data_IF_410546938757
#
_entry.id   IF_410546938757
#
_cell.length_a   1.000
_cell.length_b   1.000
_cell.length_c   1.000
_cell.angle_alpha   90.00
_cell.angle_beta   90.00
_cell.angle_gamma   90.00
#
_symmetry.space_group_name_H-M   'P 1'
#
loop_
_entity.id
_entity.type
_entity.pdbx_description
1 polymer ?
#
# COMPACT_ATOMS: atom_id res chain seq x y z
N UNK A 1 5.35 5.66 -13.26
CA UNK A 1 5.78 5.14 -11.76
C UNK A 1 6.81 6.51 -11.45
N UNK A 2 7.88 6.71 -11.51
CA UNK A 2 9.70 7.14 -11.05
C UNK A 2 9.06 8.70 -10.42
N UNK A 3 8.26 9.59 -11.49
CA UNK A 3 7.54 10.95 -11.19
C UNK A 3 6.92 11.14 -9.96
N UNK A 4 5.70 10.22 -10.16
CA UNK A 4 5.17 9.88 -8.79
C UNK A 4 6.05 9.70 -7.68
N UNK A 5 6.69 9.12 -7.05
CA UNK A 5 7.76 8.53 -5.91
C UNK A 5 8.17 10.16 -5.74
N UNK A 6 9.37 10.32 -6.66
CA UNK A 6 9.94 11.67 -6.31
C UNK A 6 8.97 12.80 -5.76
N UNK A 7 7.93 12.79 -6.75
CA UNK A 7 7.14 14.45 -6.34
C UNK A 7 6.21 14.27 -5.06
N UNK A 8 5.95 12.82 -4.54
CA UNK A 8 5.05 12.46 -3.36
C UNK A 8 5.86 12.99 -1.93
N UNK A 9 7.20 12.90 -2.51
CA UNK A 9 8.07 12.27 -1.14
C UNK A 9 8.52 13.55 -0.74
N UNK A 10 9.17 14.42 -2.14
CA UNK A 10 9.36 16.02 -1.92
C UNK A 10 8.60 17.04 -0.99
N UNK A 11 6.72 16.63 -1.36
CA UNK A 11 5.94 17.89 -1.14
C UNK A 11 5.17 17.51 0.22
N UNK A 12 5.74 16.01 1.04
CA UNK A 12 5.44 15.53 2.10
C UNK A 12 6.77 15.29 2.98
N UNK A 13 8.39 15.66 2.61
CA UNK A 13 9.20 15.92 3.03
C UNK A 13 9.45 14.84 4.32
N UNK A 14 9.19 13.83 3.19
CA UNK A 14 9.46 11.86 3.94
C UNK A 14 10.29 11.46 2.57
N UNK A 15 11.30 10.43 3.46
CA UNK A 15 11.49 9.49 2.58
C UNK A 15 10.82 8.63 1.84
N UNK A 16 10.94 7.74 0.42
CA UNK A 16 10.14 6.72 -0.37
C UNK A 16 10.99 5.55 0.41
N UNK A 17 10.56 4.72 0.32
CA UNK A 17 10.69 3.22 0.46
C UNK A 17 9.33 2.07 -0.37
N UNK A 18 9.94 1.56 -1.13
CA UNK A 18 9.70 0.71 -2.10
C UNK A 18 9.57 -0.34 -1.53
N UNK A 19 8.13 -1.73 -1.16
CA UNK A 19 8.83 -2.71 -0.73
C UNK A 19 9.14 -3.55 -1.75
N UNK A 20 8.92 -3.46 -2.99
CA UNK A 20 9.39 -4.50 -3.75
C UNK A 20 10.99 -4.22 -4.39
N UNK A 21 11.46 -2.82 -3.91
CA UNK A 21 12.76 -2.92 -4.31
C UNK A 21 13.57 -3.41 -2.72
N UNK A 22 13.53 -3.73 -1.77
CA UNK A 22 13.46 -4.38 -0.12
C UNK A 22 13.35 -5.85 -0.46
N UNK A 23 12.15 -6.14 -1.10
CA UNK A 23 12.46 -7.81 -1.55
C UNK A 23 13.64 -7.84 -2.34
N UNK A 24 13.75 -7.03 -3.22
CA UNK A 24 14.33 -7.51 -4.31
C UNK A 24 16.12 -7.55 -4.05
N UNK A 25 16.41 -6.72 -3.07
CA UNK A 25 17.70 -6.20 -2.66
C UNK A 25 18.00 -7.45 -1.60
N UNK A 26 16.81 -7.95 -0.95
CA UNK A 26 17.19 -9.06 -0.05
C UNK A 26 17.05 -10.35 -0.87
N UNK A 27 16.78 -10.86 -1.43
CA UNK A 27 17.02 -11.86 -2.09
C UNK A 27 17.85 -11.70 -3.19
N UNK A 28 18.67 -11.10 -3.73
CA UNK A 28 19.49 -10.14 -4.94
C UNK A 28 18.93 -11.34 -6.37
N UNK A 29 17.87 -11.18 -6.44
CA UNK A 29 17.01 -11.23 -7.72
C UNK A 29 15.70 -10.64 -8.04
N UNK A 30 15.47 -10.60 -9.33
CA UNK A 30 14.35 -9.80 -9.30
C UNK A 30 12.85 -10.78 -8.93
N UNK A 31 11.36 -10.00 -8.74
CA UNK A 31 10.38 -10.74 -7.75
C UNK A 31 9.66 -11.38 -9.33
N UNK A 32 10.11 -11.22 -10.29
CA UNK A 32 9.60 -12.07 -11.38
C UNK A 32 10.63 -13.71 -11.33
N UNK A 33 11.43 -13.43 -10.89
CA UNK A 33 12.46 -14.64 -10.82
C UNK A 33 12.07 -15.31 -9.59
N UNK A 34 11.47 -14.43 -8.67
CA UNK A 34 11.37 -15.04 -7.57
C UNK A 34 9.81 -15.87 -7.39
N UNK A 35 9.05 -15.57 -8.39
CA UNK A 35 7.74 -16.29 -9.16
C UNK A 35 8.13 -17.14 -9.74
N UNK A 36 8.99 -17.27 -10.44
CA UNK A 36 9.06 -18.55 -11.51
C UNK A 36 9.65 -19.69 -11.12
N UNK A 37 10.56 -18.94 -9.86
CA UNK A 37 11.45 -20.07 -9.67
C UNK A 37 10.39 -20.76 -8.47
N UNK A 38 10.08 -20.41 -7.10
CA UNK A 38 9.54 -20.63 -5.85
C UNK A 38 7.73 -20.17 -5.55
N UNK A 39 7.55 -19.94 -6.86
CA UNK A 39 5.56 -19.39 -6.87
C UNK A 39 5.27 -18.30 -5.90
N UNK A 40 4.37 -17.66 -6.06
CA UNK A 40 3.47 -16.26 -6.02
C UNK A 40 3.13 -16.44 -4.56
N UNK A 41 3.32 -18.08 -3.79
CA UNK A 41 3.10 -17.65 -2.90
C UNK A 41 4.23 -17.56 -1.81
N UNK A 42 5.22 -18.09 -1.73
CA UNK A 42 6.58 -17.64 -1.40
C UNK A 42 7.08 -16.55 -1.55
N UNK A 43 6.57 -15.82 -2.44
CA UNK A 43 6.38 -14.41 -2.70
C UNK A 43 5.85 -13.48 -1.39
N UNK A 44 4.48 -13.97 -1.41
CA UNK A 44 4.10 -13.56 -0.36
C UNK A 44 4.45 -13.43 1.17
N UNK A 45 4.96 -14.47 0.91
CA UNK A 45 6.03 -15.08 2.51
C UNK A 45 7.06 -13.98 2.40
N UNK A 46 7.93 -13.48 1.20
CA UNK A 46 8.52 -12.32 1.38
C UNK A 46 8.29 -11.27 1.63
N UNK A 47 6.90 -10.70 1.13
CA UNK A 47 6.30 -9.27 1.55
C UNK A 47 5.74 -9.06 2.76
N UNK A 48 5.71 -10.27 3.69
CA UNK A 48 5.26 -10.37 5.19
C UNK A 48 6.18 -10.31 5.70
N UNK A 49 7.89 -10.52 5.28
CA UNK A 49 8.64 -11.15 5.90
C UNK A 49 9.01 -9.15 6.05
N UNK A 50 9.03 -8.70 4.95
CA UNK A 50 9.71 -7.24 4.54
C UNK A 50 8.83 -6.09 5.47
N UNK A 51 7.14 -6.44 5.13
CA UNK A 51 6.64 -5.55 6.12
C UNK A 51 6.81 -5.79 7.88
N UNK A 52 7.09 -6.61 8.23
CA UNK A 52 7.37 -6.64 9.56
C UNK A 52 8.88 -6.47 10.01
N UNK A 53 9.90 -6.77 9.07
CA UNK A 53 10.99 -6.12 9.60
C UNK A 53 11.51 -4.95 9.68
N UNK A 54 11.43 -4.45 8.34
CA UNK A 54 11.53 -3.24 7.67
C UNK A 54 11.33 -1.70 8.59
N UNK A 55 12.13 -0.96 8.68
CA UNK A 55 12.25 0.22 9.41
C UNK A 55 11.09 1.39 8.51
N UNK A 56 10.07 1.67 8.53
CA UNK A 56 9.29 2.80 7.75
C UNK A 56 8.98 4.19 8.56
N UNK A 57 9.48 4.57 9.67
CA UNK A 57 9.65 5.28 10.23
C UNK A 57 10.18 6.84 9.25
N UNK A 58 9.31 7.95 9.30
CA UNK A 58 9.04 9.03 8.60
C UNK A 58 8.92 8.74 7.40
N UNK A 59 8.42 8.02 6.73
CA UNK A 59 8.36 7.51 5.31
C UNK A 59 7.16 7.09 4.68
N UNK A 60 7.15 7.70 3.34
CA UNK A 60 6.37 7.21 2.35
C UNK A 60 6.31 5.59 1.91
N UNK A 61 5.72 4.66 1.69
CA UNK A 61 5.49 3.57 2.24
C UNK A 61 4.97 3.13 0.74
N UNK A 62 5.25 2.37 -0.77
CA UNK A 62 4.71 1.75 -1.43
C UNK A 62 5.00 0.22 -1.72
N UNK A 63 3.61 -0.39 -1.61
CA UNK A 63 3.70 -1.89 -0.99
C UNK A 63 3.33 -2.26 -2.41
N UNK A 64 3.49 -3.83 -2.30
CA UNK A 64 3.19 -4.65 -3.75
C UNK A 64 1.93 -5.22 -3.58
N UNK A 65 1.06 -4.87 -4.69
CA UNK A 65 -0.12 -5.41 -4.74
C UNK A 65 -0.70 -6.88 -3.70
N UNK A 66 0.14 -6.95 -3.25
CA UNK A 66 -0.48 -8.83 -2.73
C UNK A 66 -0.22 -8.30 -0.84
N UNK A 67 0.60 -7.44 -0.56
CA UNK A 67 0.60 -7.16 1.14
C UNK A 67 -0.77 -6.82 1.88
N UNK A 68 -1.83 -6.71 1.17
CA UNK A 68 -3.38 -6.99 1.59
C UNK A 68 -3.75 -8.67 2.12
N UNK A 69 -3.16 -9.53 1.40
CA UNK A 69 -3.04 -10.44 2.18
C UNK A 69 -2.12 -10.82 3.57
N UNK A 70 -1.60 -10.44 3.99
CA UNK A 70 -1.00 -10.48 5.42
C UNK A 70 -1.52 -9.64 6.07
N UNK A 71 -2.48 -10.25 7.02
CA UNK A 71 -3.13 -9.38 7.99
C UNK A 71 -2.20 -8.91 9.58
N UNK A 72 -1.53 -9.59 9.02
CA UNK A 72 0.11 -9.02 10.61
C UNK A 72 1.30 -8.02 9.79
N UNK A 73 0.92 -8.31 8.13
CA UNK A 73 1.69 -6.42 7.44
C UNK A 73 1.01 -5.57 7.64
N UNK A 74 -0.45 -5.93 7.31
CA UNK A 74 -1.15 -4.70 7.21
C UNK A 74 -1.65 -3.95 8.77
N UNK A 75 -1.85 -4.95 9.59
CA UNK A 75 -1.91 -4.23 10.95
C UNK A 75 -0.37 -3.36 11.32
N UNK A 76 0.11 -3.83 11.34
CA UNK A 76 1.38 -3.03 11.67
C UNK A 76 1.60 -1.92 10.72
N UNK A 77 1.00 -1.47 9.15
CA UNK A 77 1.16 -0.47 8.69
C UNK A 77 0.32 0.36 9.09
N UNK A 78 -0.97 -0.05 9.52
CA UNK A 78 -1.99 0.37 9.92
C UNK A 78 -1.35 1.06 11.21
N UNK A 79 -0.79 0.80 12.38
CA UNK A 79 -0.09 1.04 13.37
C UNK A 79 1.03 2.34 12.91
N UNK A 80 2.00 2.34 12.10
CA UNK A 80 2.59 3.52 11.78
C UNK A 80 2.13 4.42 10.93
N UNK A 81 0.98 4.31 10.33
CA UNK A 81 0.44 5.56 9.45
C UNK A 81 -0.98 5.27 8.50
N UNK A 82 -1.79 6.34 7.93
CA UNK A 82 -2.58 6.03 7.48
C UNK A 82 -2.15 5.06 6.31
N UNK A 83 -2.90 4.80 5.95
CA UNK A 83 -3.37 3.33 4.78
C UNK A 83 -4.27 4.19 3.42
N UNK A 84 -3.41 4.53 2.19
CA UNK A 84 -4.09 5.23 0.79
C UNK A 84 -3.79 3.97 0.18
N UNK A 85 -5.38 3.79 -0.29
CA UNK A 85 -5.68 3.08 -1.27
C UNK A 85 -5.56 3.80 -2.81
N UNK A 86 -4.93 3.58 -3.38
CA UNK A 86 -4.97 4.27 -5.38
C UNK A 86 -6.00 3.64 -5.74
N UNK A 87 -7.63 3.75 -6.06
CA UNK A 87 -8.01 3.08 -6.55
C UNK A 87 -8.47 3.70 -8.25
N UNK A 88 -8.05 2.73 -9.18
CA UNK A 88 -8.40 2.85 -10.54
C UNK A 88 -9.23 1.76 -11.25
N UNK A 89 -9.88 2.48 -12.63
CA UNK A 89 -10.67 1.55 -13.20
C UNK A 89 -10.42 0.73 -14.04
N UNK A 90 -10.93 -0.67 -13.81
CA UNK A 90 -10.15 -1.70 -14.21
C UNK A 90 -9.65 -1.65 -16.04
N UNK A 91 -11.28 -0.90 -16.37
CA UNK A 91 -10.15 -0.77 -18.27
C UNK A 91 -8.55 0.29 -18.26
N UNK A 92 -8.84 1.49 -17.62
CA UNK A 92 -7.79 2.22 -17.23
C UNK A 92 -6.65 1.28 -16.63
N UNK A 93 -6.80 0.53 -15.58
CA UNK A 93 -5.83 -0.49 -15.49
C UNK A 93 -5.02 -1.59 -16.36
N UNK A 94 -6.27 -1.84 -17.24
CA UNK A 94 -5.59 -2.60 -18.33
C UNK A 94 -4.55 -2.05 -19.67
N UNK A 95 -5.16 -0.90 -19.65
CA UNK A 95 -4.55 0.02 -20.09
C UNK A 95 -2.70 0.27 -20.13
N UNK A 96 -2.72 0.65 -18.76
CA UNK A 96 -1.76 1.03 -18.06
C UNK A 96 -0.68 -0.37 -17.44
N UNK A 97 -1.08 -1.71 -17.95
CA UNK A 97 -0.80 -2.92 -17.58
C UNK A 97 -0.34 -3.53 -18.78
N UNK A 98 0.85 -2.97 -19.73
CA UNK A 98 1.20 -3.62 -20.90
C UNK A 98 1.71 -5.52 -20.45
N UNK A 99 2.21 -5.31 -19.85
CA UNK A 99 3.25 -6.76 -19.07
C UNK A 99 2.76 -7.19 -18.54
N UNK A 100 1.66 -7.74 -17.57
CA UNK A 100 0.62 -8.35 -17.07
C UNK A 100 1.25 -9.79 -16.48
N UNK A 101 1.50 -10.42 -17.91
CA UNK A 101 1.87 -12.29 -17.62
C UNK A 101 3.32 -12.17 -16.87
N UNK A 102 4.39 -10.86 -17.17
CA UNK A 102 5.93 -11.07 -16.75
C UNK A 102 6.36 -10.38 -15.62
N UNK A 103 5.24 -9.62 -15.14
CA UNK A 103 5.57 -8.31 -14.32
C UNK A 103 5.76 -8.91 -12.65
N UNK A 104 6.24 -10.11 -12.43
CA UNK A 104 5.98 -10.66 -11.03
C UNK A 104 5.33 -10.46 -10.03
N UNK A 105 4.39 -10.65 -10.26
CA UNK A 105 2.84 -10.46 -9.61
C UNK A 105 2.64 -11.77 -8.45
N UNK A 106 2.38 -11.54 -7.66
CA UNK A 106 1.70 -12.83 -6.47
C UNK A 106 0.37 -12.85 -6.95
N UNK A 107 0.48 -13.57 -8.04
CA UNK A 107 -0.90 -14.49 -8.87
C UNK A 107 -0.99 -15.92 -9.37
N UNK A 108 -2.07 -16.46 -9.04
CA UNK A 108 -1.95 -17.69 -9.68
C UNK A 108 -1.67 -17.89 -11.07
N UNK A 109 -1.21 -18.88 -11.54
CA UNK A 109 -1.00 -19.07 -13.57
C UNK A 109 -1.39 -18.84 -14.12
N UNK A 110 -2.98 -19.20 -13.70
CA UNK A 110 -4.21 -18.58 -14.59
C UNK A 110 -5.08 -17.46 -14.46
N UNK A 111 -4.42 -16.61 -13.51
CA UNK A 111 -5.44 -15.73 -12.98
C UNK A 111 -4.80 -14.38 -14.11
N UNK A 112 -6.36 -14.10 -14.38
CA UNK A 112 -6.40 -13.27 -15.38
C UNK A 112 -6.48 -11.62 -14.64
N UNK A 113 -6.18 -10.38 -14.88
CA UNK A 113 -5.97 -9.11 -14.47
C UNK A 113 -7.60 -8.89 -13.97
N UNK A 114 -8.72 -9.22 -14.44
CA UNK A 114 -9.92 -8.82 -14.16
C UNK A 114 -10.44 -10.25 -12.77
N UNK A 115 -9.80 -10.96 -12.98
CA UNK A 115 -9.95 -11.64 -11.77
C UNK A 115 -8.83 -11.52 -10.54
N UNK A 116 -7.99 -11.00 -11.01
CA UNK A 116 -7.06 -10.27 -10.33
C UNK A 116 -8.04 -9.15 -9.03
N UNK A 117 -7.97 -8.57 -9.94
CA UNK A 117 -8.82 -7.32 -9.26
C UNK A 117 -10.14 -7.61 -8.48
N UNK A 118 -10.48 -8.14 -9.42
CA UNK A 118 -12.15 -8.37 -7.92
C UNK A 118 -11.97 -9.29 -6.79
N UNK A 119 -10.58 -10.03 -6.78
CA UNK A 119 -10.39 -10.75 -5.68
C UNK A 119 -9.91 -9.96 -4.70
N UNK A 120 -9.01 -8.86 -5.34
CA UNK A 120 -8.19 -7.98 -4.30
C UNK A 120 -8.80 -6.69 -3.71
N UNK A 121 -9.93 -6.51 -4.53
CA UNK A 121 -10.27 -5.06 -4.33
C UNK A 121 -11.13 -4.51 -2.90
N UNK A 122 -12.08 -6.40 -2.27
CA UNK A 122 -12.39 -6.00 -1.33
C UNK A 122 -11.66 -5.75 -0.04
N UNK A 123 -10.61 -6.37 -0.07
CA UNK A 123 -9.38 -6.23 0.89
C UNK A 123 -8.45 -5.15 1.01
N UNK A 124 -8.40 -4.41 -0.50
CA UNK A 124 -7.79 -2.88 -0.44
C UNK A 124 -9.19 -1.91 0.21
N UNK A 125 -10.48 -1.85 0.41
CA UNK A 125 -11.45 -1.30 0.70
C UNK A 125 -11.30 -1.70 1.86
N UNK A 126 -11.10 -2.69 2.22
CA UNK A 126 -11.20 -2.85 4.19
C UNK A 126 -10.20 -2.32 4.55
N UNK A 127 -8.99 -2.24 4.35
CA UNK A 127 -7.55 -1.75 4.37
C UNK A 127 -7.40 -0.13 4.78
N UNK A 128 -8.45 0.22 3.68
CA UNK A 128 -7.93 1.81 3.28
C UNK A 128 -8.88 2.63 3.99
N UNK A 129 -8.16 3.61 4.59
CA UNK A 129 -8.43 4.51 5.43
C UNK A 129 -9.11 5.94 4.36
N UNK A 130 -8.22 5.59 3.31
CA UNK A 130 -8.16 7.12 2.28
C UNK A 130 -8.52 6.44 1.17
N UNK A 131 -9.03 6.72 0.17
CA UNK A 131 -9.39 6.04 -1.47
C UNK A 131 -9.37 7.54 -2.06
N UNK A 132 -8.40 7.30 -3.29
CA UNK A 132 -8.15 8.10 -4.05
C UNK A 132 -8.12 7.91 -5.29
N UNK A 133 -8.79 8.50 -6.60
CA UNK A 133 -8.99 7.83 -7.63
C UNK A 133 -7.80 8.64 -8.14
N UNK A 134 -7.89 7.37 -9.25
CA UNK A 134 -5.93 7.72 -9.94
C UNK A 134 -6.09 7.58 -11.32
N UNK A 135 -7.42 7.38 -11.53
CA UNK A 135 -7.89 6.49 -13.27
C UNK A 135 -7.62 7.69 -14.23
N UNK A 136 -7.69 9.03 -14.23
CA UNK A 136 -7.86 10.12 -15.06
C UNK A 136 -7.26 10.92 -14.81
N UNK A 137 -6.54 11.19 -13.66
CA UNK A 137 -5.72 11.88 -12.85
C UNK A 137 -4.34 11.81 -13.48
N UNK A 138 -3.49 12.73 -13.45
CA UNK A 138 -2.22 12.94 -13.35
C UNK A 138 -1.38 12.32 -12.17
N UNK A 139 -0.43 12.29 -12.19
CA UNK A 139 0.07 11.58 -11.10
C UNK A 139 0.32 13.03 -9.77
N UNK A 140 0.84 14.29 -10.73
CA UNK A 140 0.60 15.27 -9.78
C UNK A 140 -0.51 15.97 -9.12
N UNK A 141 -1.60 15.46 -9.73
CA UNK A 141 -2.73 15.89 -8.82
C UNK A 141 -3.60 14.57 -8.04
N UNK A 142 -3.01 13.54 -8.44
CA UNK A 142 -3.35 12.22 -7.15
C UNK A 142 -2.43 12.83 -6.08
N UNK A 143 -1.59 13.47 -6.28
CA UNK A 143 -0.57 13.54 -4.91
C UNK A 143 -1.64 15.12 -3.85
N UNK A 144 -1.40 15.91 -5.01
CA UNK A 144 -1.96 16.98 -4.24
C UNK A 144 -3.87 16.41 -3.50
N UNK A 145 -4.21 15.23 -4.50
CA UNK A 145 -5.48 14.93 -3.78
C UNK A 145 -5.50 14.43 -2.06
N UNK A 146 -3.91 13.84 -2.34
CA UNK A 146 -3.73 12.59 -1.16
C UNK A 146 -3.62 13.81 -0.32
N UNK A 147 -2.67 14.69 -0.30
CA UNK A 147 -1.59 15.47 0.95
C UNK A 147 -3.45 16.61 1.03
N UNK A 148 -4.72 17.11 0.60
CA UNK A 148 -5.22 17.68 1.12
C UNK A 148 -6.11 16.56 1.69
N UNK A 149 -6.48 15.35 1.75
CA UNK A 149 -7.14 14.50 2.57
C UNK A 149 -6.66 13.93 4.21
N UNK A 150 -4.99 13.96 4.09
CA UNK A 150 -4.81 13.96 5.13
C UNK A 150 -4.69 14.89 6.13
N UNK A 151 -4.54 16.38 5.40
CA UNK A 151 -4.41 17.33 6.42
C UNK A 151 -5.94 17.12 6.97
N UNK A 152 -6.97 16.73 5.82
CA UNK A 152 -8.41 17.16 6.78
C UNK A 152 -8.15 16.29 7.61
N UNK A 153 -7.91 14.94 7.64
CA UNK A 153 -8.31 13.47 8.85
C UNK A 153 -7.04 14.51 9.98
N UNK A 154 -6.34 14.48 9.84
CA UNK A 154 -5.68 15.09 10.72
C UNK A 154 -5.97 16.67 11.88
N UNK A 155 -7.12 17.38 11.00
CA UNK A 155 -7.96 18.52 11.60
C UNK A 155 -9.17 17.99 12.24
N UNK A 156 -9.61 16.78 12.11
CA UNK A 156 -10.50 15.89 12.90
C UNK A 156 -9.97 16.37 14.53
N UNK A 157 -10.23 16.31 15.65
CA UNK A 157 -10.16 16.40 16.57
C UNK A 157 -10.69 15.38 17.39
N UNK A 158 -9.53 15.00 18.21
CA UNK A 158 -9.89 13.24 18.31
C UNK A 158 -11.21 13.45 19.09
N UNK A 159 -12.31 12.61 19.44
CA UNK A 159 -13.35 12.56 19.88
C UNK A 159 -13.60 11.90 21.41
N UNK A 160 -12.00 11.26 21.52
CA UNK A 160 -11.63 10.63 22.94
C UNK A 160 -10.42 11.22 23.76
N UNK A 161 -10.15 12.37 23.09
CA UNK A 161 -9.45 13.14 24.13
C UNK A 161 -10.40 14.07 25.06
N UNK A 162 -11.44 13.80 25.34
CA UNK A 162 -12.44 14.44 26.01
C UNK A 162 -13.27 13.79 27.06
N UNK A 163 -12.43 12.85 27.53
CA UNK A 163 -13.37 12.22 27.94
C UNK A 163 -12.93 12.18 29.70
N UNK A 164 -13.52 12.78 30.65
CA UNK A 164 -13.06 13.22 32.18
C UNK A 164 -13.06 12.09 32.84
N UNK A 165 -11.45 12.32 33.51
CA UNK A 165 -11.26 11.49 34.74
C UNK A 165 -12.26 10.60 35.04
N UNK A 166 -12.87 9.32 35.14
CA UNK A 166 -13.89 9.35 36.27
C UNK A 166 -13.08 8.94 37.60
N UNK A 167 -13.10 9.82 38.25
CA UNK A 167 -12.32 9.98 39.57
C UNK A 167 -12.97 8.64 40.15
N UNK A 168 -12.47 7.75 41.03
CA UNK A 168 -12.81 7.01 41.87
C UNK A 168 -13.21 7.37 42.89
N UNK A 169 -14.63 6.94 43.18
CA UNK A 169 -15.35 7.26 44.52
C UNK A 169 -14.53 6.64 45.79
N UNK A 170 -14.15 7.42 46.58
CA UNK A 170 -13.50 6.97 48.01
C UNK A 170 -14.17 6.17 48.78
N UNK A 171 -13.76 5.16 49.35
CA UNK A 171 -13.96 4.44 50.47
C UNK A 171 -15.63 5.03 50.73
#
# INVERSE_FOLDING_TARGET
>A
AFSFKIFFCFKLKKKFVDTDDLIEARCGQSLQTVVDKFGYQYLRELEEQVLLSSEFAASVVATGGSAIYSERGMARLMSLGTIVYLSCAIDVLAQRIENFPTRGLAKKPSQTLASLYRERLPHYQRYAELTVDSSHSSPAIVVERIIEQLAAVETIPDPTANRPSLKDPER
#
